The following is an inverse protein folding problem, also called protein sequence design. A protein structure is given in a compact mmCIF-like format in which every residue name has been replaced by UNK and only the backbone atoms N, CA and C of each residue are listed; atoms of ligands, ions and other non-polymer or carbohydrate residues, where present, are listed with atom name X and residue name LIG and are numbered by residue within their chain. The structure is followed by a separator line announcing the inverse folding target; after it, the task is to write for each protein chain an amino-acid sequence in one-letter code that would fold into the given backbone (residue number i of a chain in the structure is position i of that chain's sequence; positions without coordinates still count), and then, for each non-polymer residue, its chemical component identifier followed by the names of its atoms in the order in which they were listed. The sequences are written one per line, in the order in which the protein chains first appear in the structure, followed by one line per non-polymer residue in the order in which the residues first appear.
data_IF_860361088957
#
_entry.id   IF_860361088957
#
_cell.length_a   1.000
_cell.length_b   1.000
_cell.length_c   1.000
_cell.angle_alpha   90.00
_cell.angle_beta   90.00
_cell.angle_gamma   90.00
#
_symmetry.space_group_name_H-M   'P 1'
#
loop_
_entity.id
_entity.type
_entity.pdbx_description
1 polymer ?
#
# COMPACT_ATOMS: atom_id res chain seq x y z
N UNK A 1 -12.35 -17.44 3.59
CA UNK A 1 -10.62 -17.43 3.26
C UNK A 1 -10.41 -16.31 2.34
N UNK A 2 -9.59 -15.92 2.71
CA UNK A 2 -8.68 -15.03 1.91
C UNK A 2 -8.60 -14.38 0.57
N UNK A 3 -9.20 -13.97 -0.42
CA UNK A 3 -8.70 -14.07 -1.87
C UNK A 3 -7.45 -13.15 -2.43
N UNK A 4 -6.92 -12.54 -1.18
CA UNK A 4 -5.97 -11.04 -1.87
C UNK A 4 -4.50 -11.92 -2.40
N UNK A 5 -4.03 -13.18 -2.08
CA UNK A 5 -3.15 -13.45 -2.22
C UNK A 5 -3.10 -14.70 -3.70
N UNK A 6 -4.60 -14.53 -4.11
CA UNK A 6 -4.96 -15.36 -5.46
C UNK A 6 -4.14 -14.94 -7.02
N UNK A 7 -3.70 -13.42 -7.04
CA UNK A 7 -2.94 -13.27 -8.25
C UNK A 7 -1.79 -13.53 -8.24
N UNK A 8 -1.01 -14.54 -9.66
CA UNK A 8 0.26 -15.00 -9.45
C UNK A 8 1.10 -14.37 -9.27
N UNK A 9 2.13 -14.78 -8.70
CA UNK A 9 3.50 -13.64 -8.72
C UNK A 9 4.15 -14.19 -9.33
N UNK A 10 5.42 -12.64 -9.67
CA UNK A 10 5.47 -11.33 -9.34
C UNK A 10 4.26 -10.57 -8.93
N UNK A 11 3.63 -9.99 -7.79
CA UNK A 11 2.50 -8.92 -7.80
C UNK A 11 2.85 -7.85 -8.36
N UNK A 12 1.83 -7.13 -8.94
CA UNK A 12 2.12 -5.55 -9.67
C UNK A 12 1.55 -4.73 -8.57
N UNK A 13 2.03 -4.41 -7.82
CA UNK A 13 1.35 -2.82 -6.78
C UNK A 13 1.65 -1.83 -7.72
N UNK A 14 0.39 -1.15 -7.76
CA UNK A 14 0.43 0.65 -7.84
C UNK A 14 0.21 1.09 -6.59
N UNK A 15 1.73 1.80 -6.32
CA UNK A 15 1.95 2.49 -4.78
C UNK A 15 0.68 3.61 -4.86
N UNK A 16 -0.04 4.22 -3.99
CA UNK A 16 -1.21 5.30 -4.05
C UNK A 16 -1.69 5.30 -5.71
N UNK A 17 -1.55 4.40 -6.39
CA UNK A 17 -1.96 4.09 -7.72
C UNK A 17 -0.85 4.43 -8.46
N UNK A 18 -0.48 5.10 -9.87
CA UNK A 18 0.24 5.26 -10.29
C UNK A 18 0.45 6.45 -10.02
N UNK A 19 1.18 7.03 -9.14
CA UNK A 19 1.75 8.52 -8.42
C UNK A 19 2.57 9.37 -9.26
N UNK A 20 3.76 8.38 -9.86
CA UNK A 20 4.65 8.91 -10.59
C UNK A 20 3.43 9.47 -11.98
N UNK A 21 2.91 9.24 -12.27
CA UNK A 21 1.90 9.83 -13.56
C UNK A 21 0.63 10.38 -13.63
N UNK A 22 0.24 10.34 -12.14
CA UNK A 22 -1.15 11.05 -11.70
C UNK A 22 -1.28 11.16 -10.17
N UNK A 23 -2.36 12.12 -9.99
CA UNK A 23 -2.54 12.90 -8.32
C UNK A 23 -2.47 11.23 -7.40
N UNK A 24 -1.64 10.99 -6.33
CA UNK A 24 -1.83 10.13 -5.32
C UNK A 24 -2.96 9.93 -4.84
N UNK A 25 -3.52 8.56 -4.62
CA UNK A 25 -4.32 8.55 -3.62
C UNK A 25 -5.60 9.20 -4.32
N UNK A 26 -5.97 9.14 -5.64
CA UNK A 26 -7.13 9.69 -6.24
C UNK A 26 -7.38 7.96 -7.23
N UNK A 27 -9.29 8.18 -7.60
CA UNK A 27 -9.36 7.76 -8.20
C UNK A 27 -8.97 7.79 -9.65
N UNK A 28 -8.49 8.87 -10.53
CA UNK A 28 -7.64 8.78 -11.96
C UNK A 28 -6.41 7.78 -11.69
N UNK A 29 -5.42 8.20 -10.31
CA UNK A 29 -4.17 7.42 -10.25
C UNK A 29 -4.42 6.16 -10.20
N UNK A 30 -5.26 5.09 -9.18
CA UNK A 30 -6.03 4.21 -9.04
C UNK A 30 -6.85 3.11 -10.79
N UNK A 31 -7.58 4.05 -11.20
CA UNK A 31 -7.35 3.76 -12.42
C UNK A 31 -6.40 3.67 -13.65
N UNK A 32 -5.47 4.65 -13.72
CA UNK A 32 -4.19 4.37 -13.89
C UNK A 32 -3.15 3.31 -14.42
N UNK A 33 -3.20 2.95 -13.14
CA UNK A 33 -2.41 1.79 -12.33
C UNK A 33 -3.25 0.45 -12.78
N UNK A 34 -4.54 0.42 -12.90
CA UNK A 34 -4.87 -0.78 -13.18
C UNK A 34 -4.97 -0.79 -14.84
N UNK A 35 -4.88 -0.03 -15.82
CA UNK A 35 -4.70 0.53 -17.05
C UNK A 35 -3.00 -0.25 -17.42
N UNK A 36 -2.31 0.03 -16.65
CA UNK A 36 -0.81 -0.18 -16.36
C UNK A 36 -0.51 -1.34 -16.32
N UNK A 37 -1.17 -2.02 -15.55
CA UNK A 37 -1.75 -3.46 -15.41
C UNK A 37 -0.76 -3.88 -13.86
N UNK A 38 -1.76 -3.02 -13.14
CA UNK A 38 -1.40 -3.21 -11.58
C UNK A 38 -2.58 -4.42 -11.23
N UNK A 39 -1.93 -5.49 -10.71
CA UNK A 39 -3.26 -6.37 -9.77
C UNK A 39 -3.48 -6.14 -8.53
N UNK A 40 -2.77 -5.01 -8.05
CA UNK A 40 -3.25 -4.51 -6.54
C UNK A 40 -2.55 -2.92 -6.78
N UNK A 41 -3.78 -2.38 -5.75
CA UNK A 41 -3.63 -0.29 -5.74
C UNK A 41 -3.75 -0.74 -3.98
N UNK A 42 -1.97 0.13 -4.15
CA UNK A 42 -2.43 0.38 -2.05
C UNK A 42 -2.30 2.08 -2.32
N UNK A 43 -3.03 2.13 -1.15
CA UNK A 43 -2.95 3.68 -0.64
C UNK A 43 -3.75 3.72 0.59
N UNK A 44 -3.39 4.49 1.45
CA UNK A 44 -3.30 5.15 2.97
C UNK A 44 -4.67 5.70 3.48
N UNK A 45 -4.85 5.37 4.56
CA UNK A 45 -6.24 6.20 4.94
C UNK A 45 -5.97 6.71 6.22
N UNK A 46 -6.76 7.76 6.26
CA UNK A 46 -7.09 8.85 7.31
C UNK A 46 -8.70 8.38 7.51
N UNK A 47 -9.19 9.40 8.95
CA UNK A 47 -10.74 10.21 8.94
C UNK A 47 -10.57 11.68 9.31
N UNK A 48 -11.95 12.28 8.55
CA UNK A 48 -12.04 13.41 8.90
C UNK A 48 -12.93 13.33 10.51
N UNK A 49 -13.16 14.73 10.42
CA UNK A 49 -13.57 15.72 11.54
C UNK A 49 -14.80 14.55 11.61
N UNK A 50 -15.52 14.44 10.98
CA UNK A 50 -17.01 13.61 11.32
C UNK A 50 -17.22 12.24 10.69
N UNK A 51 -15.78 11.79 10.86
CA UNK A 51 -15.93 10.35 11.20
C UNK A 51 -15.83 9.61 9.35
N UNK A 52 -15.94 10.17 8.42
CA UNK A 52 -15.85 9.47 7.10
C UNK A 52 -13.90 9.00 6.98
N UNK A 53 -14.21 8.11 6.26
CA UNK A 53 -12.76 7.32 6.28
C UNK A 53 -12.42 7.45 4.82
N UNK A 54 -11.04 7.89 4.40
CA UNK A 54 -10.93 9.42 3.36
C UNK A 54 -8.94 8.91 2.79
N UNK A 55 -8.90 8.91 1.48
CA UNK A 55 -7.72 8.42 1.07
C UNK A 55 -6.58 9.16 0.69
N UNK A 56 -5.61 9.57 1.83
CA UNK A 56 -4.59 10.42 2.08
C UNK A 56 -3.57 9.95 2.63
N UNK A 57 -2.23 10.01 2.03
CA UNK A 57 -1.21 9.59 3.19
C UNK A 57 -0.26 10.48 4.33
N UNK A 58 -0.68 11.76 3.80
CA UNK A 58 -0.34 12.26 4.97
C UNK A 58 -1.32 12.57 6.21
N UNK A 59 -1.09 13.28 7.42
CA UNK A 59 -1.60 13.73 8.28
C UNK A 59 -2.32 15.01 7.95
N UNK A 60 -1.91 16.07 6.81
CA UNK A 60 -2.31 17.13 6.86
C UNK A 60 -2.72 17.07 5.28
N UNK A 61 -3.32 18.35 4.32
CA UNK A 61 -4.29 18.07 3.02
C UNK A 61 -3.00 19.36 2.54
N UNK A 62 -1.93 19.67 3.05
CA UNK A 62 -1.12 20.58 2.58
C UNK A 62 -0.48 20.46 1.10
N UNK A 63 0.16 19.07 1.34
CA UNK A 63 1.37 18.44 0.11
C UNK A 63 0.65 18.19 -1.24
N UNK A 64 -0.30 17.73 -1.22
CA UNK A 64 -1.60 16.98 -2.21
C UNK A 64 -2.05 18.33 -2.81
N UNK A 65 -3.43 18.93 -2.07
CA UNK A 65 -4.05 19.78 -2.14
C UNK A 65 -3.99 21.30 -2.34
N UNK A 66 -5.14 21.81 -2.44
CA UNK A 66 -5.27 23.49 -2.35
C UNK A 66 -5.86 24.10 -1.37
N UNK A 67 -6.01 22.95 -0.03
CA UNK A 67 -5.99 23.09 1.14
C UNK A 67 -4.65 23.26 1.83
N UNK A 68 -5.17 23.47 3.77
CA UNK A 68 -3.82 23.50 4.61
C UNK A 68 -4.32 23.00 5.73
N UNK A 69 -3.79 22.39 6.77
CA UNK A 69 -4.01 21.65 7.65
C UNK A 69 -4.20 20.37 7.96
N UNK A 70 -4.65 19.84 8.89
CA UNK A 70 -5.11 18.61 9.53
C UNK A 70 -6.49 18.02 8.98
N UNK A 71 -6.19 16.78 8.59
CA UNK A 71 -7.26 16.02 7.52
C UNK A 71 -8.48 15.81 9.18
N UNK A 72 -7.94 15.42 10.38
CA UNK A 72 -8.74 15.03 10.99
C UNK A 72 -9.53 16.90 11.93
N UNK A 73 -9.25 17.54 11.27
CA UNK A 73 -10.37 18.77 11.96
C UNK A 73 -10.98 19.51 10.64
N UNK A 74 -11.17 18.81 9.80
CA UNK A 74 -12.10 19.30 8.12
C UNK A 74 -13.14 18.09 8.09
N UNK A 75 -14.40 18.19 8.07
CA UNK A 75 -15.32 17.78 7.71
C UNK A 75 -15.43 16.86 6.37
N UNK A 76 -15.75 16.07 6.27
CA UNK A 76 -15.86 15.56 4.84
C UNK A 76 -16.53 16.58 3.51
N UNK A 77 -17.73 17.52 3.68
CA UNK A 77 -17.59 18.29 2.91
C UNK A 77 -16.84 19.13 2.69
N UNK A 78 -15.71 19.60 3.54
CA UNK A 78 -14.48 20.78 3.83
C UNK A 78 -13.69 19.71 2.49
N UNK A 79 -13.02 18.55 3.12
CA UNK A 79 -11.98 18.06 2.34
C UNK A 79 -12.64 17.56 1.19
N UNK A 80 -14.02 17.15 0.91
CA UNK A 80 -14.41 16.89 -0.71
C UNK A 80 -14.13 18.16 -1.50
N UNK A 81 -14.04 19.14 -0.87
CA UNK A 81 -13.72 20.58 -2.25
C UNK A 81 -12.79 20.72 -2.02
N UNK A 82 -11.50 20.23 -1.85
CA UNK A 82 -10.71 20.57 -2.24
C UNK A 82 -9.39 19.60 -3.45
N UNK A 83 -9.37 20.53 -4.38
CA UNK A 83 -8.62 19.93 -5.64
C UNK A 83 -6.99 18.70 -5.06
N UNK A 84 -7.58 17.90 -5.24
CA UNK A 84 -6.22 16.90 -5.08
C UNK A 84 -4.95 16.60 -6.54
N UNK A 85 -5.92 17.21 -6.95
CA UNK A 85 -4.54 17.20 -8.34
C UNK A 85 -4.06 18.69 -8.48
N UNK A 86 -4.41 19.65 -7.57
CA UNK A 86 -3.58 20.76 -7.49
C UNK A 86 -2.34 20.79 -7.41
N UNK A 87 -1.54 20.43 -6.55
CA UNK A 87 0.05 20.19 -6.18
C UNK A 87 0.65 18.87 -7.14
N UNK A 88 0.36 18.19 -8.18
CA UNK A 88 0.53 17.56 -8.88
C UNK A 88 1.76 17.67 -10.08
N UNK A 89 2.72 17.29 -10.12
CA UNK A 89 3.63 17.89 -11.05
C UNK A 89 4.42 16.87 -11.73
N UNK A 90 4.78 16.52 -12.93
CA UNK A 90 5.86 15.25 -13.13
C UNK A 90 7.36 16.12 -13.37
N UNK A 91 7.13 17.15 -14.15
CA UNK A 91 8.31 18.06 -14.30
C UNK A 91 8.95 19.44 -13.41
N UNK A 92 7.96 19.72 -12.26
CA UNK A 92 7.96 20.51 -11.64
C UNK A 92 7.63 21.70 -11.76
N UNK A 93 7.12 21.77 -13.18
CA UNK A 93 6.50 23.24 -13.80
C UNK A 93 5.16 23.18 -14.28
N UNK A 94 5.19 21.67 -15.01
CA UNK A 94 3.67 21.81 -14.88
C UNK A 94 2.33 21.17 -14.26
N UNK A 95 1.22 21.96 -13.91
CA UNK A 95 0.27 21.41 -13.13
C UNK A 95 -1.07 20.59 -13.87
N UNK A 96 -0.84 19.29 -14.69
CA UNK A 96 -2.21 19.19 -15.60
C UNK A 96 -3.60 18.71 -15.29
N UNK A 97 -3.39 18.51 -13.78
CA UNK A 97 -4.46 18.05 -12.77
C UNK A 97 -5.01 19.19 -12.09
N UNK A 98 -4.30 20.02 -11.86
CA UNK A 98 -4.78 21.42 -11.26
C UNK A 98 -6.00 22.14 -12.00
N UNK A 99 -7.08 22.12 -10.94
CA UNK A 99 -8.52 22.64 -11.68
C UNK A 99 -9.19 21.61 -12.50
N UNK A 100 -8.97 20.62 -12.37
CA UNK A 100 -9.86 19.92 -13.10
C UNK A 100 -10.76 18.66 -12.10
N UNK A 101 -11.00 19.36 -11.27
CA UNK A 101 -12.12 18.60 -10.15
C UNK A 101 -11.86 16.99 -9.99
N UNK A 102 -9.99 17.07 -9.40
CA UNK A 102 -9.66 15.74 -8.69
C UNK A 102 -10.28 15.98 -7.36
N UNK A 103 -10.34 15.23 -7.09
CA UNK A 103 -10.91 14.81 -5.90
C UNK A 103 -10.04 13.91 -4.88
N UNK A 104 -10.09 14.40 -3.68
CA UNK A 104 -9.38 13.19 -2.44
C UNK A 104 -10.63 12.15 -2.41
N UNK A 105 -10.18 10.54 -2.56
CA UNK A 105 -11.78 9.64 -2.02
C UNK A 105 -12.25 9.20 -1.05
N UNK A 106 -13.19 9.13 -0.76
CA UNK A 106 -13.29 8.17 0.53
C UNK A 106 -13.29 6.36 -0.12
N UNK A 107 -13.24 5.89 1.06
CA UNK A 107 -12.54 4.39 0.90
C UNK A 107 -13.54 3.53 0.32
N UNK A 108 -15.04 4.06 0.31
CA UNK A 108 -16.25 3.29 0.01
C UNK A 108 -15.57 3.60 -1.59
N UNK A 109 -15.75 4.38 -1.83
CA UNK A 109 -15.69 5.13 -3.26
C UNK A 109 -14.59 4.02 -3.81
N UNK A 110 -13.38 4.15 -3.44
CA UNK A 110 -12.09 3.44 -4.31
C UNK A 110 -12.65 1.67 -4.21
N UNK A 111 -13.12 1.12 -3.35
CA UNK A 111 -13.77 0.26 -3.38
C UNK A 111 -15.02 -0.42 -4.05
N UNK A 112 -15.97 0.86 -4.32
CA UNK A 112 -17.09 1.12 -5.21
C UNK A 112 -16.53 0.42 -6.71
N UNK A 113 -15.30 1.88 -7.05
CA UNK A 113 -14.87 1.77 -8.43
C UNK A 113 -13.84 0.72 -9.03
N UNK A 114 -13.15 0.19 -7.96
CA UNK A 114 -12.48 -1.13 -8.17
C UNK A 114 -13.07 -2.59 -7.79
N UNK A 115 -13.60 -2.69 -7.69
CA UNK A 115 -14.21 -4.33 -7.13
C UNK A 115 -13.62 -6.03 -7.63
N UNK A 116 -12.67 -5.29 -8.53
CA UNK A 116 -11.45 -6.57 -8.91
C UNK A 116 -10.51 -6.95 -8.61
N UNK A 117 -9.89 -5.11 -8.02
CA UNK A 117 -8.59 -5.13 -7.60
C UNK A 117 -8.53 -5.91 -6.18
N UNK A 118 -7.17 -6.32 -5.93
CA UNK A 118 -7.13 -6.43 -4.24
C UNK A 118 -6.19 -5.13 -3.80
N UNK A 119 -6.87 -4.69 -2.70
CA UNK A 119 -6.26 -3.51 -1.99
C UNK A 119 -5.34 -3.77 -0.90
N UNK A 120 -4.48 -2.90 -0.49
CA UNK A 120 -3.17 -2.83 0.35
C UNK A 120 -3.75 -1.39 1.05
N UNK A 121 -4.35 -1.51 2.22
CA UNK A 121 -4.57 -0.61 2.69
C UNK A 121 -4.02 -0.46 4.35
N UNK A 122 -3.17 1.29 3.70
CA UNK A 122 -2.28 1.22 5.20
C UNK A 122 -3.35 2.32 6.10
N UNK A 123 -3.30 1.90 7.33
CA UNK A 123 -4.12 2.49 8.08
C UNK A 123 -2.62 3.51 9.03
N UNK A 124 -3.19 5.12 8.88
CA UNK A 124 -2.02 5.71 9.01
C UNK A 124 -2.34 6.51 10.44
N UNK A 125 -3.31 6.76 10.60
CA UNK A 125 -4.40 7.57 12.01
C UNK A 125 -4.18 6.62 13.02
N UNK A 126 -3.52 6.60 14.34
CA UNK A 126 -3.95 5.53 15.48
C UNK A 126 -4.80 6.78 16.36
N UNK A 127 -4.75 8.00 16.34
CA UNK A 127 -5.32 9.10 17.18
C UNK A 127 -6.18 9.78 16.53
N UNK A 128 -7.41 10.24 17.03
CA UNK A 128 -8.28 9.39 17.62
C UNK A 128 -8.38 7.91 16.41
N UNK A 129 -8.20 6.74 16.87
CA UNK A 129 -8.39 5.42 16.56
C UNK A 129 -9.43 5.34 15.23
N UNK A 130 -8.92 4.67 14.22
CA UNK A 130 -9.83 4.41 13.02
C UNK A 130 -10.75 3.29 12.63
N UNK A 131 -9.31 2.12 13.29
CA UNK A 131 -9.38 0.81 12.93
C UNK A 131 -10.80 0.13 12.65
N UNK A 132 -11.79 0.56 13.56
CA UNK A 132 -13.11 0.09 13.60
C UNK A 132 -13.94 0.74 12.69
N UNK A 133 -13.69 1.72 12.32
CA UNK A 133 -14.68 2.48 11.33
C UNK A 133 -13.63 2.27 9.67
N UNK A 134 -12.74 1.97 9.27
CA UNK A 134 -11.94 1.14 8.40
C UNK A 134 -12.71 -0.16 8.41
N UNK A 135 -12.83 -0.79 8.92
CA UNK A 135 -13.17 -2.49 8.74
C UNK A 135 -14.87 -2.59 8.85
N UNK A 136 -15.72 -1.56 9.04
CA UNK A 136 -17.59 -1.58 9.28
C UNK A 136 -17.16 -0.70 7.74
N UNK A 137 -16.35 0.03 7.13
CA UNK A 137 -16.55 0.03 5.60
C UNK A 137 -16.16 -0.94 4.88
N UNK A 138 -15.34 -1.75 4.94
CA UNK A 138 -14.64 -2.98 4.18
C UNK A 138 -16.18 -4.15 4.46
N UNK A 139 -16.43 -4.29 5.21
CA UNK A 139 -17.65 -5.08 5.46
C UNK A 139 -18.72 -4.89 4.94
N UNK A 140 -19.22 -3.45 5.21
CA UNK A 140 -20.29 -2.38 4.24
C UNK A 140 -20.20 -2.77 2.53
N UNK A 141 -19.12 -3.32 1.94
CA UNK A 141 -18.19 -3.11 0.81
C UNK A 141 -18.20 -4.18 0.31
N UNK A 142 -18.21 -5.29 1.81
CA UNK A 142 -18.23 -6.88 1.51
C UNK A 142 -16.54 -7.12 0.59
N UNK A 143 -15.59 -6.69 1.35
CA UNK A 143 -14.12 -6.65 0.64
C UNK A 143 -13.22 -7.03 1.51
N UNK A 144 -13.50 -7.64 2.78
CA UNK A 144 -12.44 -8.44 3.69
C UNK A 144 -11.75 -9.28 3.18
N UNK A 145 -12.18 -9.93 2.18
CA UNK A 145 -11.30 -11.04 1.33
C UNK A 145 -10.41 -10.81 0.71
N UNK A 146 -10.30 -9.47 -0.05
CA UNK A 146 -9.52 -9.11 -1.12
C UNK A 146 -8.72 -7.88 -0.44
N UNK A 147 -8.59 -7.71 0.84
CA UNK A 147 -7.91 -6.12 1.36
C UNK A 147 -6.77 -7.09 2.01
N UNK A 148 -5.31 -6.44 2.03
CA UNK A 148 -4.56 -6.73 3.03
C UNK A 148 -4.60 -5.09 4.39
N UNK A 149 -4.73 -5.71 4.91
CA UNK A 149 -4.41 -4.52 6.52
C UNK A 149 -2.94 -4.26 6.34
N UNK A 150 -2.18 -2.55 6.69
CA UNK A 150 -1.04 -2.71 7.29
C UNK A 150 -1.12 -1.03 7.94
N UNK A 151 -0.14 -1.21 8.88
CA UNK A 151 0.14 -0.22 9.24
C UNK A 151 1.93 -0.16 9.71
N UNK A 152 2.32 1.15 9.84
CA UNK A 152 3.67 1.26 9.80
C UNK A 152 3.56 0.84 11.78
N UNK A 153 2.81 1.82 12.76
CA UNK A 153 2.65 1.63 13.76
C UNK A 153 2.55 0.24 14.48
N UNK A 154 3.02 -0.53 15.61
CA UNK A 154 2.73 -1.27 16.11
C UNK A 154 1.68 -1.19 17.00
N UNK A 155 1.22 -0.15 17.82
CA UNK A 155 -0.05 -0.13 18.19
C UNK A 155 -1.01 -0.15 17.50
N UNK A 156 -1.47 0.24 16.01
CA UNK A 156 -2.22 0.54 15.19
C UNK A 156 -2.26 -0.94 14.38
N UNK A 157 -1.46 -1.28 14.21
CA UNK A 157 -1.35 -3.21 14.10
C UNK A 157 -2.02 -3.72 15.09
N UNK A 158 -1.32 -3.78 16.44
CA UNK A 158 -2.21 -4.50 17.40
C UNK A 158 -3.49 -4.06 17.43
N UNK A 159 -4.19 -3.03 17.46
CA UNK A 159 -5.67 -2.85 17.19
C UNK A 159 -6.25 -3.44 16.57
N UNK A 160 -5.20 -3.73 14.60
CA UNK A 160 -6.07 -4.57 13.13
C UNK A 160 -6.21 -5.87 13.76
N UNK A 161 -5.29 -6.62 14.11
CA UNK A 161 -4.99 -8.30 14.76
C UNK A 161 -6.17 -8.48 15.76
N UNK A 162 -6.46 -7.37 16.55
CA UNK A 162 -7.31 -7.74 17.56
C UNK A 162 -8.60 -7.31 17.26
N UNK A 163 -9.32 -6.68 15.99
CA UNK A 163 -10.16 -6.26 15.74
C UNK A 163 -10.59 -7.45 14.69
N UNK A 164 -9.86 -7.93 13.47
CA UNK A 164 -10.14 -8.75 12.68
C UNK A 164 -10.01 -10.25 13.10
N UNK A 165 -9.55 -10.98 13.84
CA UNK A 165 -9.65 -11.98 14.21
C UNK A 165 -8.94 -12.96 13.21
N UNK A 166 -8.09 -12.88 12.41
CA UNK A 166 -7.73 -13.71 11.23
C UNK A 166 -8.47 -13.95 10.07
N UNK A 167 -9.65 -12.72 9.65
CA UNK A 167 -10.49 -12.60 8.68
C UNK A 167 -9.66 -12.14 7.48
N UNK A 168 -9.12 -11.18 7.94
CA UNK A 168 -8.40 -10.13 6.52
C UNK A 168 -6.86 -10.29 6.80
N UNK A 169 -6.22 -10.30 5.84
CA UNK A 169 -4.68 -10.33 5.22
C UNK A 169 -4.05 -9.13 6.28
N UNK A 170 -2.79 -9.66 6.67
CA UNK A 170 -2.65 -8.12 7.20
C UNK A 170 -0.64 -8.12 7.43
N UNK A 171 0.06 -6.89 6.91
CA UNK A 171 0.99 -6.43 6.78
C UNK A 171 2.03 -6.94 8.19
N UNK A 172 2.88 -6.35 8.03
CA UNK A 172 3.99 -6.85 8.93
C UNK A 172 4.77 -5.11 9.47
N UNK A 173 4.42 -4.59 11.31
CA UNK A 173 4.80 -3.37 11.24
C UNK A 173 6.05 -3.04 11.54
N UNK A 174 6.32 -1.78 12.13
CA UNK A 174 8.13 -1.91 12.06
C UNK A 174 8.90 -2.94 13.31
N UNK A 175 7.79 -2.89 14.56
CA UNK A 175 8.66 -3.49 15.53
C UNK A 175 8.42 -5.35 14.87
N UNK A 176 7.78 -5.70 14.21
CA UNK A 176 7.49 -7.19 13.57
C UNK A 176 8.78 -7.50 12.48
N UNK A 177 9.00 -6.18 11.28
CA UNK A 177 10.09 -6.29 10.73
C UNK A 177 11.79 -6.32 11.40
N UNK A 178 11.85 -5.43 12.68
CA UNK A 178 13.15 -5.44 12.88
C UNK A 178 13.14 -6.81 13.56
N UNK A 179 12.46 -7.34 14.33
CA UNK A 179 12.46 -8.75 14.69
C UNK A 179 12.44 -10.26 13.67
N UNK A 180 11.99 -9.65 12.75
CA UNK A 180 12.02 -10.74 11.41
C UNK A 180 13.82 -10.28 10.99
N UNK A 181 14.26 -8.94 11.13
CA UNK A 181 15.52 -9.27 10.18
C UNK A 181 16.37 -9.66 11.36
N UNK A 182 16.25 -9.27 12.95
CA UNK A 182 17.25 -9.94 13.97
C UNK A 182 17.36 -11.23 13.39
N UNK A 183 15.98 -12.18 13.04
CA UNK A 183 16.11 -13.41 13.10
C UNK A 183 16.71 -13.96 12.07
N UNK A 184 16.87 -13.28 10.92
CA UNK A 184 17.51 -13.41 9.62
C UNK A 184 19.23 -13.34 10.02
N UNK A 185 19.38 -12.14 10.63
CA UNK A 185 20.92 -12.02 11.07
C UNK A 185 21.54 -12.80 11.79
N UNK A 186 20.73 -13.37 12.96
CA UNK A 186 21.49 -14.26 13.76
C UNK A 186 21.38 -15.82 13.30
N UNK A 187 20.21 -15.95 12.51
CA UNK A 187 19.75 -17.57 11.84
C UNK A 187 18.90 -18.65 13.07
N UNK A 188 18.55 -17.45 14.07
CA UNK A 188 17.73 -17.85 15.32
C UNK A 188 16.41 -17.91 14.71
N UNK A 189 15.71 -19.33 14.35
CA UNK A 189 14.27 -19.51 14.32
C UNK A 189 13.67 -20.05 15.50
N UNK A 190 14.36 -20.35 16.83
CA UNK A 190 13.28 -20.79 18.03
C UNK A 190 12.21 -20.01 18.41
N UNK A 191 10.86 -20.00 18.26
CA UNK A 191 10.29 -20.01 19.35
C UNK A 191 9.32 -18.64 17.96
N UNK A 192 9.69 -18.56 16.87
CA UNK A 192 9.34 -17.74 16.08
C UNK A 192 7.84 -18.09 15.72
N UNK A 193 7.21 -17.05 15.89
CA UNK A 193 5.81 -16.88 15.27
C UNK A 193 5.07 -15.96 14.51
N UNK A 194 4.81 -16.58 13.33
CA UNK A 194 4.28 -15.70 11.71
C UNK A 194 3.43 -14.61 12.62
N UNK A 195 3.50 -13.42 12.65
CA UNK A 195 2.75 -12.56 13.28
C UNK A 195 1.59 -11.40 12.09
N UNK A 196 2.56 -12.26 10.67
CA UNK A 196 1.39 -11.14 9.23
C UNK A 196 1.50 -12.32 8.29
N UNK A 197 1.38 -11.86 7.38
CA UNK A 197 0.83 -12.14 6.11
C UNK A 197 1.95 -11.79 4.93
N UNK A 198 2.46 -10.72 5.12
CA UNK A 198 3.26 -10.23 4.22
C UNK A 198 4.48 -8.98 4.79
N UNK A 199 5.59 -9.62 4.49
CA UNK A 199 7.28 -8.69 5.02
C UNK A 199 6.71 -7.18 3.94
N UNK A 200 6.66 -6.28 4.04
CA UNK A 200 6.68 -4.85 3.41
C UNK A 200 7.41 -4.18 3.59
N UNK A 201 8.39 -4.32 3.00
CA UNK A 201 9.87 -3.31 2.96
C UNK A 201 10.38 -2.65 2.41
N UNK A 202 11.19 -1.63 2.32
CA UNK A 202 12.25 -0.82 1.47
C UNK A 202 13.25 -1.92 1.07
N UNK A 203 14.50 -1.63 0.08
CA UNK A 203 15.22 -3.19 0.07
C UNK A 203 16.51 -2.64 1.04
N UNK A 204 16.38 -1.25 1.47
CA UNK A 204 17.04 -1.17 2.38
C UNK A 204 16.98 0.31 3.46
N UNK A 205 17.07 0.37 4.95
CA UNK A 205 16.90 1.32 5.76
C UNK A 205 17.85 1.61 6.73
N UNK A 206 18.29 2.82 6.94
CA UNK A 206 19.55 3.35 7.47
C UNK A 206 20.85 2.82 7.73
N UNK A 207 21.20 2.19 6.31
CA UNK A 207 22.10 1.71 5.68
C UNK A 207 22.72 0.33 5.81
N UNK A 208 21.45 -0.41 6.36
CA UNK A 208 21.36 -1.83 6.08
C UNK A 208 20.32 -2.11 5.17
N UNK A 209 21.08 -3.53 4.10
CA UNK A 209 20.24 -3.73 3.66
C UNK A 209 19.14 -4.63 4.07
N UNK A 210 17.93 -4.60 3.49
CA UNK A 210 17.07 -5.63 4.18
C UNK A 210 16.91 -6.43 3.35
N UNK A 211 16.49 -6.06 1.77
CA UNK A 211 15.83 -6.97 0.39
C UNK A 211 17.58 -8.08 0.49
N UNK A 212 17.45 -9.21 0.91
CA UNK A 212 19.24 -10.11 0.32
C UNK A 212 18.05 -11.61 -0.12
N UNK A 213 19.30 -12.12 -0.84
CA UNK A 213 18.46 -13.74 -0.70
C UNK A 213 18.39 -14.47 0.68
N UNK A 214 19.11 -13.79 1.90
CA UNK A 214 18.96 -14.51 3.12
C UNK A 214 17.51 -14.42 3.24
N UNK A 215 17.32 -12.69 3.44
CA UNK A 215 15.89 -12.23 3.97
C UNK A 215 14.39 -12.80 3.06
N UNK A 216 14.83 -13.16 1.86
CA UNK A 216 13.73 -13.47 1.15
C UNK A 216 13.36 -15.38 0.73
N UNK A 217 14.18 -16.06 1.21
CA UNK A 217 14.49 -17.35 1.68
C UNK A 217 13.91 -17.77 3.14
N UNK A 218 14.49 -16.76 3.76
CA UNK A 218 13.47 -16.92 4.97
C UNK A 218 12.33 -16.67 5.10
N UNK A 219 11.93 -15.30 4.59
CA UNK A 219 10.34 -14.89 4.61
C UNK A 219 9.48 -15.81 3.83
N UNK A 220 10.24 -16.97 2.89
CA UNK A 220 9.35 -18.12 2.34
C UNK A 220 9.24 -18.93 3.01
N UNK A 221 10.24 -19.50 3.64
CA UNK A 221 10.29 -20.66 4.92
C UNK A 221 9.16 -20.33 6.07
N UNK A 222 9.13 -19.05 6.54
CA UNK A 222 8.05 -18.53 7.06
C UNK A 222 6.60 -18.69 6.57
N UNK A 223 6.61 -18.81 5.95
CA UNK A 223 5.14 -19.01 4.74
C UNK A 223 4.68 -17.28 4.62
N UNK A 224 5.91 -16.12 4.61
CA UNK A 224 5.48 -14.89 4.02
C UNK A 224 5.87 -14.28 3.04
N UNK A 225 5.01 -13.71 2.39
CA UNK A 225 5.40 -12.76 1.31
C UNK A 225 6.08 -11.66 1.25
N UNK A 226 7.04 -11.31 0.75
CA UNK A 226 8.04 -10.41 0.57
C UNK A 226 7.48 -9.21 -0.35
N UNK A 227 7.10 -8.26 -0.09
CA UNK A 227 6.94 -7.07 -1.19
C UNK A 227 7.64 -5.80 -0.74
N UNK A 228 8.30 -5.29 -2.41
CA UNK A 228 9.28 -4.50 -1.78
C UNK A 228 8.96 -3.01 -2.40
N UNK A 229 8.90 -2.10 -1.13
CA UNK A 229 8.35 -0.64 -1.82
C UNK A 229 9.88 0.73 -1.39
N UNK A 230 9.39 1.51 -1.83
CA UNK A 230 9.01 2.53 -3.34
C UNK A 230 9.99 2.22 -4.84
N UNK A 231 9.48 1.13 -5.48
CA UNK A 231 10.97 0.98 -6.58
C UNK A 231 9.83 1.30 -7.91
N UNK A 232 11.14 2.90 -8.62
CA UNK A 232 10.64 3.16 -9.66
C UNK A 232 11.72 3.46 -10.55
N UNK A 233 12.75 1.85 -10.80
CA UNK A 233 13.71 1.83 -11.41
C UNK A 233 13.99 0.89 -11.97
N UNK A 234 13.94 0.86 -13.52
CA UNK A 234 13.63 -0.84 -14.16
C UNK A 234 14.81 -2.20 -13.78
N UNK A 235 16.07 -1.24 -13.62
CA UNK A 235 17.20 -1.92 -13.43
C UNK A 235 17.44 -2.50 -11.68
N UNK A 236 16.44 -2.04 -10.75
CA UNK A 236 15.64 -2.27 -9.13
C UNK A 236 15.51 -3.02 -9.37
N UNK A 237 13.91 -3.04 -10.05
CA UNK A 237 13.20 -4.14 -10.22
C UNK A 237 13.67 -5.31 -11.18
N UNK A 238 14.10 -5.16 -11.83
CA UNK A 238 14.72 -6.90 -12.28
C UNK A 238 15.54 -7.43 -11.12
N UNK A 239 16.19 -6.63 -10.45
CA UNK A 239 17.62 -6.76 -9.12
C UNK A 239 16.46 -7.62 -8.33
N UNK A 240 15.50 -7.42 -8.18
CA UNK A 240 14.22 -7.73 -6.56
C UNK A 240 13.86 -8.62 -7.10
N UNK A 241 13.33 -8.92 -8.36
CA UNK A 241 12.61 -9.80 -9.35
C UNK A 241 13.57 -11.50 -9.07
N UNK A 242 14.87 -11.18 -9.65
CA UNK A 242 15.76 -11.94 -9.45
C UNK A 242 16.37 -12.42 -8.10
N UNK A 243 15.91 -11.77 -6.92
CA UNK A 243 16.29 -12.31 -5.58
C UNK A 243 14.84 -13.04 -5.40
N UNK A 244 13.85 -13.17 -6.36
CA UNK A 244 12.72 -13.86 -6.05
C UNK A 244 11.28 -13.09 -5.11
N UNK A 245 11.53 -11.94 -4.81
CA UNK A 245 10.36 -11.03 -4.35
C UNK A 245 9.14 -11.77 -4.64
N UNK A 246 8.12 -11.44 -4.14
CA UNK A 246 6.51 -11.66 -3.65
C UNK A 246 5.86 -10.84 -4.80
N UNK A 247 6.08 -9.36 -4.51
CA UNK A 247 5.64 -8.34 -5.12
C UNK A 247 6.69 -6.99 -4.98
N UNK A 248 6.36 -6.08 -6.28
CA UNK A 248 7.03 -4.61 -6.02
C UNK A 248 6.31 -3.79 -5.96
N UNK A 249 6.15 -2.64 -5.07
CA UNK A 249 5.17 -1.47 -5.22
C UNK A 249 5.98 -0.65 -5.89
N UNK A 250 5.17 0.24 -6.78
CA UNK A 250 6.11 1.11 -7.63
C UNK A 250 4.88 2.82 -8.03
N UNK A 251 5.75 3.74 -7.47
CA UNK A 251 4.99 4.72 -8.60
C UNK A 251 4.66 4.98 -9.87
N UNK A 252 5.46 3.98 -10.50
CA UNK A 252 5.19 3.48 -12.32
C UNK A 252 5.25 2.28 -12.16
N UNK A 253 3.85 1.97 -12.06
CA UNK A 253 3.64 -0.04 -12.17
C UNK A 253 3.44 -0.39 -12.95
N UNK A 254 3.70 0.64 -14.57
CA UNK A 254 3.61 -0.27 -15.95
C UNK A 254 5.06 -0.33 -16.12
N UNK A 255 6.27 -0.40 -15.32
CA UNK A 255 7.58 -0.47 -15.90
C UNK A 255 7.61 -1.85 -14.51
N UNK A 256 6.97 -2.05 -13.63
CA UNK A 256 6.83 -3.29 -13.12
C UNK A 256 6.23 -4.34 -13.74
N UNK A 257 4.75 -4.37 -14.44
CA UNK A 257 4.26 -5.10 -15.40
C UNK A 257 4.62 -5.30 -16.45
N UNK A 258 5.50 -4.46 -17.02
CA UNK A 258 6.50 -4.94 -18.35
C UNK A 258 7.69 -6.02 -17.70
N UNK A 259 8.44 -5.86 -16.52
CA UNK A 259 9.86 -6.90 -16.53
C UNK A 259 8.77 -8.36 -15.96
N UNK A 260 7.41 -8.29 -15.47
CA UNK A 260 6.95 -9.70 -14.98
C UNK A 260 6.39 -10.32 -16.04
N UNK A 261 5.96 -9.59 -17.44
CA UNK A 261 5.44 -10.17 -18.62
C UNK A 261 6.80 -10.54 -19.28
N UNK A 262 7.67 -9.90 -19.07
CA UNK A 262 8.88 -10.46 -19.92
C UNK A 262 9.49 -11.40 -19.59
N UNK A 263 9.55 -12.25 -18.22
CA UNK A 263 10.09 -13.21 -17.60
C UNK A 263 8.77 -13.96 -17.73
N UNK A 264 7.38 -14.32 -17.80
CA UNK A 264 6.88 -15.40 -17.88
C UNK A 264 6.72 -15.42 -19.31
N UNK A 265 7.13 -14.46 -20.64
CA UNK A 265 7.56 -15.03 -21.86
C UNK A 265 8.97 -15.75 -22.32
N UNK A 266 10.01 -15.89 -21.65
CA UNK A 266 11.53 -16.38 -20.95
C UNK A 266 11.51 -17.37 -20.67
N UNK A 267 10.13 -17.74 -19.77
CA UNK A 267 10.47 -19.22 -18.99
C UNK A 267 9.35 -20.17 -19.70
N UNK A 268 8.46 -19.92 -20.63
CA UNK A 268 7.28 -20.38 -21.09
C UNK A 268 8.01 -21.16 -22.75
#
# INVERSE_FOLDING_TARGET
MTTYFTPPRPRVFGHRGASGLAPENTLPSFALAVTLGADYLELDVHATADGEIVVLHDPVVDRTTNGCGPIAELTWSQASALDAGFRYTADGHSFPYRGQGVRMPRLAEVLCAFPAQRLNIEIKQGAPPIVDAVLAVLEAAQSLDRVLLAAEHDDIMAAIRSAIGGRVATGMCVGDVVAFIDRVTRDDWNGYARLGDALQIPPAHAGIELVTAASVAAAHRAGLEIHVWTINHAAEIERLLDLGVDGVMSDLPGLVATAVKHRKVSRG
#
